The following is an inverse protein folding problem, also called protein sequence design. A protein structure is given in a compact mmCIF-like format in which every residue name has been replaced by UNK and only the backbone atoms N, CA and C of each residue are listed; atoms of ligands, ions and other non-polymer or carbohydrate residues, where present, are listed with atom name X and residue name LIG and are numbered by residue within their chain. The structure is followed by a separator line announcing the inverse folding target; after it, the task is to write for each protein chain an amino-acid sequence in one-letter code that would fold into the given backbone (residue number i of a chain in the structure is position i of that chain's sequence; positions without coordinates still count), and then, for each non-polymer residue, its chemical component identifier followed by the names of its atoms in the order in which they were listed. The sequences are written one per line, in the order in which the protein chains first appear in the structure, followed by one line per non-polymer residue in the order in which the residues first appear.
data_IF_969367304263
#
_entry.id   IF_969367304263
#
_cell.length_a   1.000
_cell.length_b   1.000
_cell.length_c   1.000
_cell.angle_alpha   90.00
_cell.angle_beta   90.00
_cell.angle_gamma   90.00
#
_symmetry.space_group_name_H-M   'P 1'
#
loop_
_entity.id
_entity.type
_entity.pdbx_description
1 polymer ?
#
# COMPACT_ATOMS: atom_id res chain seq x y z
N UNK A 1 -3.34 -0.35 -17.90
CA UNK A 1 -4.48 0.98 -19.03
C UNK A 1 -5.17 -0.74 -19.78
N UNK A 2 -6.51 -0.44 -19.45
CA UNK A 2 -7.39 -1.44 -19.99
C UNK A 2 -8.04 -0.23 -21.32
N UNK A 3 -8.74 -1.32 -22.66
CA UNK A 3 -9.34 -0.90 -23.79
C UNK A 3 -10.68 0.23 -23.37
N UNK A 4 -11.11 0.34 -21.62
CA UNK A 4 -12.38 1.00 -21.46
C UNK A 4 -11.58 2.56 -20.67
N UNK A 5 -10.01 2.88 -20.80
CA UNK A 5 -9.89 3.28 -19.97
C UNK A 5 -8.93 4.55 -21.33
N UNK A 6 -9.69 4.53 -22.43
CA UNK A 6 -9.22 5.56 -23.59
C UNK A 6 -9.90 6.16 -23.89
N UNK A 7 -11.55 6.41 -23.38
CA UNK A 7 -12.01 7.36 -23.33
C UNK A 7 -11.50 8.80 -22.13
N UNK A 8 -11.06 7.60 -21.01
CA UNK A 8 -10.66 8.70 -19.67
C UNK A 8 -9.53 9.42 -20.27
N UNK A 9 -8.53 8.65 -21.17
CA UNK A 9 -7.41 9.18 -21.73
C UNK A 9 -7.59 10.39 -23.06
N UNK A 10 -8.65 10.16 -23.56
CA UNK A 10 -8.82 11.08 -24.72
C UNK A 10 -9.21 12.54 -24.05
N UNK A 11 -9.92 12.07 -22.91
CA UNK A 11 -10.78 12.93 -22.10
C UNK A 11 -9.71 14.22 -21.88
N UNK A 12 -8.79 13.64 -21.21
CA UNK A 12 -7.30 14.23 -20.46
C UNK A 12 -6.60 14.74 -21.62
N UNK A 13 -6.31 14.35 -22.76
CA UNK A 13 -5.67 14.46 -23.70
C UNK A 13 -6.16 16.07 -23.98
N UNK A 14 -7.53 15.72 -25.00
CA UNK A 14 -8.35 17.17 -24.83
C UNK A 14 -8.27 18.04 -23.93
N UNK A 15 -8.05 17.99 -22.71
CA UNK A 15 -8.18 18.84 -21.37
C UNK A 15 -6.71 19.99 -22.03
N UNK A 16 -5.80 19.02 -22.00
CA UNK A 16 -4.07 19.22 -22.06
C UNK A 16 -3.86 19.97 -22.90
N UNK A 17 -4.52 19.49 -24.16
CA UNK A 17 -4.17 20.47 -25.64
C UNK A 17 -5.25 21.68 -25.64
N UNK A 18 -6.34 21.64 -24.74
CA UNK A 18 -7.32 22.91 -25.13
C UNK A 18 -6.75 23.94 -24.11
N UNK A 19 -6.03 23.40 -22.61
CA UNK A 19 -5.12 24.84 -22.03
C UNK A 19 -3.94 25.35 -22.65
N UNK A 20 -3.92 24.61 -24.14
CA UNK A 20 -3.11 25.22 -24.99
C UNK A 20 -2.81 25.96 -26.11
N UNK A 21 -4.61 25.80 -26.46
CA UNK A 21 -5.20 26.38 -27.81
C UNK A 21 -4.82 25.32 -28.75
N UNK A 22 -4.04 23.87 -28.37
CA UNK A 22 -3.86 23.21 -29.41
C UNK A 22 -4.56 21.97 -29.49
N UNK A 23 -4.62 21.63 -31.11
CA UNK A 23 -5.82 20.20 -31.30
C UNK A 23 -5.52 19.10 -31.06
N UNK A 24 -5.93 18.22 -29.93
CA UNK A 24 -5.76 17.26 -29.68
C UNK A 24 -5.46 16.17 -30.27
N UNK A 25 -4.52 14.94 -29.94
CA UNK A 25 -4.41 13.99 -31.21
C UNK A 25 -6.04 12.72 -30.98
N UNK A 26 -6.14 12.80 -32.05
CA UNK A 26 -7.48 11.90 -33.01
C UNK A 26 -7.31 10.78 -33.42
N UNK A 27 -7.78 9.83 -33.31
CA UNK A 27 -7.93 7.90 -34.30
C UNK A 27 -6.39 7.77 -34.34
N UNK A 28 -5.63 7.55 -35.21
CA UNK A 28 -4.49 7.03 -34.90
C UNK A 28 -3.26 7.64 -34.33
N UNK A 29 -3.72 9.19 -34.11
CA UNK A 29 -2.53 9.88 -33.14
C UNK A 29 -3.17 9.22 -31.28
N UNK A 30 -4.58 8.85 -31.18
CA UNK A 30 -4.65 8.49 -30.00
C UNK A 30 -3.70 7.03 -29.54
N UNK A 31 -3.58 5.97 -30.76
CA UNK A 31 -3.77 4.93 -30.98
C UNK A 31 -2.00 5.08 -30.48
N UNK A 32 -1.35 6.48 -30.72
CA UNK A 32 -0.05 6.52 -30.19
C UNK A 32 0.55 6.88 -29.22
N UNK A 33 -0.80 7.54 -28.52
CA UNK A 33 -0.34 7.54 -27.23
C UNK A 33 -0.55 6.41 -26.39
N UNK A 34 -1.95 5.35 -26.86
CA UNK A 34 -2.15 4.40 -25.74
C UNK A 34 -1.54 3.69 -26.25
N UNK A 35 -0.26 3.33 -26.53
CA UNK A 35 0.23 1.93 -27.29
C UNK A 35 1.53 2.30 -25.86
N UNK A 36 2.50 3.14 -25.63
CA UNK A 36 3.24 3.55 -24.98
C UNK A 36 3.11 3.58 -23.37
N UNK A 37 1.41 3.82 -23.18
CA UNK A 37 1.09 3.87 -22.18
C UNK A 37 0.45 2.84 -21.43
N UNK A 38 -0.19 1.34 -22.67
CA UNK A 38 -0.94 0.48 -21.54
C UNK A 38 -0.42 -0.22 -20.67
N UNK A 39 0.80 -0.24 -20.55
CA UNK A 39 1.00 -0.96 -19.04
C UNK A 39 1.17 -0.02 -18.01
N UNK A 40 1.17 1.18 -17.69
CA UNK A 40 0.72 1.58 -17.13
C UNK A 40 -0.93 1.77 -16.05
N UNK A 41 -1.20 2.14 -14.91
CA UNK A 41 -2.27 2.68 -14.21
C UNK A 41 -2.82 3.58 -15.30
N UNK A 42 -4.12 3.93 -15.52
CA UNK A 42 -4.82 5.29 -16.16
C UNK A 42 -4.15 6.47 -15.34
N UNK A 43 -4.78 6.06 -13.94
CA UNK A 43 -4.85 6.97 -13.12
C UNK A 43 -2.99 7.82 -12.86
N UNK A 44 -2.35 6.66 -13.24
CA UNK A 44 -0.70 7.21 -12.88
C UNK A 44 -0.65 8.09 -14.05
N UNK A 45 -0.96 8.15 -15.39
CA UNK A 45 -1.05 8.87 -16.94
C UNK A 45 -1.54 10.04 -16.42
N UNK A 46 -2.86 10.26 -15.60
CA UNK A 46 -3.13 11.20 -15.62
C UNK A 46 -2.81 12.34 -14.80
N UNK A 47 -2.02 11.68 -13.53
CA UNK A 47 -1.64 12.50 -12.56
C UNK A 47 -0.13 13.00 -13.31
N UNK A 48 0.35 12.13 -14.18
CA UNK A 48 1.49 12.54 -14.68
C UNK A 48 1.52 13.72 -16.05
N UNK A 49 -0.08 13.12 -16.63
CA UNK A 49 -0.41 14.92 -17.33
C UNK A 49 -0.50 15.96 -16.46
N UNK A 50 -1.44 16.10 -15.62
CA UNK A 50 -1.68 16.47 -14.95
C UNK A 50 -0.17 17.88 -14.38
N UNK A 51 0.37 16.96 -13.64
CA UNK A 51 1.92 17.48 -13.41
C UNK A 51 2.49 17.99 -14.18
N UNK A 52 2.80 17.42 -15.07
CA UNK A 52 3.33 18.32 -16.64
C UNK A 52 2.87 19.31 -16.85
N UNK A 53 1.10 19.19 -17.27
CA UNK A 53 0.90 20.63 -17.41
C UNK A 53 0.60 21.85 -16.57
N UNK A 54 1.11 21.71 -15.23
CA UNK A 54 1.76 22.38 -14.51
C UNK A 54 3.24 22.81 -14.53
N UNK A 55 3.87 22.38 -14.31
CA UNK A 55 5.36 22.60 -14.90
C UNK A 55 6.07 22.83 -16.08
N UNK A 56 5.26 22.52 -17.31
CA UNK A 56 6.06 22.21 -18.72
C UNK A 56 5.20 23.37 -19.79
N UNK A 57 5.90 23.98 -20.27
CA UNK A 57 4.59 25.10 -21.06
C UNK A 57 4.56 24.30 -22.70
N UNK A 58 5.20 23.75 -22.78
CA UNK A 58 5.57 22.40 -23.90
C UNK A 58 4.21 21.64 -23.70
N UNK A 59 3.58 21.03 -24.79
CA UNK A 59 2.89 19.79 -25.31
C UNK A 59 3.70 18.40 -24.72
N UNK A 60 3.14 17.55 -24.45
CA UNK A 60 4.01 16.13 -24.06
C UNK A 60 4.03 15.54 -25.07
N UNK A 61 5.08 14.48 -24.89
CA UNK A 61 5.00 12.91 -25.75
C UNK A 61 4.64 12.03 -24.83
N UNK A 62 4.43 10.73 -25.62
CA UNK A 62 4.12 9.65 -24.81
C UNK A 62 5.13 9.44 -24.14
N UNK A 63 6.50 9.39 -24.73
CA UNK A 63 7.50 8.72 -24.03
C UNK A 63 7.82 9.48 -22.70
N UNK A 64 8.00 10.59 -22.60
CA UNK A 64 7.76 11.90 -21.67
C UNK A 64 6.91 11.71 -20.43
N UNK A 65 5.66 11.57 -20.81
CA UNK A 65 4.37 11.03 -20.12
C UNK A 65 4.84 9.73 -19.33
N UNK A 66 5.21 8.67 -19.73
CA UNK A 66 5.40 7.38 -19.43
C UNK A 66 6.89 7.44 -18.01
N UNK A 67 7.78 8.42 -18.74
CA UNK A 67 9.02 8.81 -18.07
C UNK A 67 8.20 9.56 -16.72
N UNK A 68 7.58 10.50 -16.58
CA UNK A 68 7.14 11.20 -15.45
C UNK A 68 5.92 10.10 -14.68
N UNK A 69 5.32 9.00 -15.14
CA UNK A 69 5.21 8.36 -14.80
C UNK A 69 5.64 7.57 -13.75
N UNK A 70 6.55 6.53 -14.13
CA UNK A 70 7.38 5.86 -13.78
C UNK A 70 7.72 6.82 -12.69
N UNK A 71 8.74 7.87 -12.85
CA UNK A 71 8.97 8.84 -11.76
C UNK A 71 7.97 9.14 -10.39
N UNK A 72 6.66 9.27 -10.61
CA UNK A 72 5.95 9.35 -9.52
C UNK A 72 5.70 8.05 -8.79
N UNK A 73 5.79 7.01 -9.16
CA UNK A 73 5.22 5.86 -9.15
C UNK A 73 6.82 5.52 -7.94
N UNK A 74 7.81 5.37 -8.37
CA UNK A 74 9.41 5.36 -7.53
C UNK A 74 8.90 6.64 -6.79
N UNK A 75 8.79 7.99 -6.97
CA UNK A 75 8.80 8.58 -5.44
C UNK A 75 7.72 8.43 -4.65
N UNK A 76 6.22 7.86 -4.82
CA UNK A 76 5.64 7.11 -4.09
C UNK A 76 5.43 5.77 -2.91
N UNK A 77 6.80 5.18 -3.94
CA UNK A 77 7.33 3.98 -3.47
C UNK A 77 8.30 4.25 -1.83
N UNK A 78 9.14 4.77 -2.40
CA UNK A 78 10.09 5.61 -1.28
C UNK A 78 9.64 6.53 -0.20
N UNK A 79 8.54 7.10 -0.39
CA UNK A 79 7.47 7.73 0.91
C UNK A 79 7.17 7.21 1.48
N UNK A 80 6.56 5.88 1.14
CA UNK A 80 5.77 4.86 1.97
C UNK A 80 7.29 3.61 2.15
N UNK A 81 8.40 3.64 1.87
CA UNK A 81 10.01 2.83 2.34
C UNK A 81 10.11 3.84 3.32
N UNK A 82 9.36 5.07 3.40
CA UNK A 82 10.46 6.28 4.41
C UNK A 82 9.63 6.12 5.81
N UNK A 83 8.00 6.30 5.58
CA UNK A 83 7.35 6.31 6.34
C UNK A 83 7.81 4.76 7.26
N UNK A 84 7.44 3.61 6.70
CA UNK A 84 7.41 2.82 7.01
C UNK A 84 8.74 2.40 8.25
N UNK A 85 9.89 3.31 7.87
CA UNK A 85 11.46 3.14 8.61
C UNK A 85 10.65 3.60 9.51
N UNK A 86 10.36 5.31 9.50
CA UNK A 86 10.12 6.26 10.83
C UNK A 86 9.33 5.74 11.22
N UNK A 87 8.01 4.44 11.27
CA UNK A 87 7.60 3.89 11.98
C UNK A 87 7.97 3.00 13.05
N UNK A 88 8.79 2.02 11.72
CA UNK A 88 10.02 1.28 12.81
C UNK A 88 11.55 2.06 13.55
N UNK A 89 11.64 2.86 12.96
CA UNK A 89 12.68 3.77 14.12
C UNK A 89 12.02 4.21 15.17
N UNK A 90 10.59 4.80 15.20
CA UNK A 90 9.72 5.62 16.45
C UNK A 90 9.43 4.54 17.17
N UNK A 91 9.27 3.35 17.19
CA UNK A 91 10.09 1.88 18.46
C UNK A 91 11.08 2.36 18.72
N UNK A 92 11.06 3.13 20.12
CA UNK A 92 12.75 2.54 20.94
C UNK A 92 12.98 1.68 21.54
N UNK A 93 14.07 0.96 21.06
CA UNK A 93 14.82 -0.16 22.05
C UNK A 93 14.73 -0.37 23.79
N UNK A 94 14.46 0.97 23.83
CA UNK A 94 14.51 1.03 25.48
C UNK A 94 13.36 0.81 26.15
N UNK A 95 12.13 0.46 25.48
CA UNK A 95 10.84 0.41 25.78
C UNK A 95 10.65 -0.89 26.00
N UNK A 96 11.20 -2.40 25.24
CA UNK A 96 11.51 -3.91 25.36
C UNK A 96 11.95 -3.90 26.60
N UNK A 97 11.82 -3.50 27.75
CA UNK A 97 11.96 -4.41 28.92
C UNK A 97 12.26 -5.83 28.93
N UNK A 98 12.41 -6.78 29.34
CA UNK A 98 12.32 -8.20 29.81
C UNK A 98 11.60 -8.57 30.52
N UNK A 99 10.69 -9.37 29.85
CA UNK A 99 9.49 -10.11 30.96
C UNK A 99 9.99 -10.44 32.44
N UNK A 100 10.28 -9.79 33.54
CA UNK A 100 10.22 -10.26 34.42
C UNK A 100 8.84 -11.10 35.34
N UNK A 101 9.38 -11.78 35.71
CA UNK A 101 7.83 -12.61 36.51
C UNK A 101 7.14 -11.88 37.56
N UNK A 102 7.43 -10.72 37.70
CA UNK A 102 6.42 -9.70 37.98
C UNK A 102 5.98 -8.18 37.74
N UNK A 103 5.89 -8.88 35.96
CA UNK A 103 5.85 -7.79 34.65
C UNK A 103 4.09 -7.98 34.56
N UNK A 104 3.84 -7.23 34.58
CA UNK A 104 2.05 -7.14 33.94
C UNK A 104 1.67 -8.26 32.84
N UNK A 105 2.89 -7.96 31.98
CA UNK A 105 2.80 -8.40 30.41
C UNK A 105 3.27 -10.36 30.54
N UNK A 106 3.90 -10.68 31.49
CA UNK A 106 3.64 -11.88 32.26
C UNK A 106 2.82 -12.76 33.39
N UNK A 107 1.85 -11.43 33.49
CA UNK A 107 0.51 -12.08 34.61
C UNK A 107 -0.49 -12.38 33.79
N UNK A 108 -0.47 -11.53 32.57
CA UNK A 108 -1.84 -11.21 31.36
C UNK A 108 -1.63 -12.94 30.58
N UNK A 109 -0.19 -13.42 30.50
CA UNK A 109 0.37 -14.40 29.68
C UNK A 109 -0.02 -15.31 30.78
N UNK A 110 0.23 -15.75 31.71
CA UNK A 110 -0.06 -16.54 32.82
C UNK A 110 -1.56 -17.42 33.24
N UNK A 111 -2.06 -15.61 33.49
CA UNK A 111 -3.95 -16.06 33.16
C UNK A 111 -4.37 -16.30 31.22
N UNK A 112 -4.25 -16.07 30.55
CA UNK A 112 -4.22 -17.06 29.35
C UNK A 112 -4.20 -18.32 29.53
N UNK A 113 -3.01 -18.85 29.63
CA UNK A 113 -2.25 -19.82 29.48
C UNK A 113 -3.25 -21.00 30.56
N UNK A 114 -3.73 -20.28 31.79
CA UNK A 114 -4.31 -21.35 32.62
C UNK A 114 -6.16 -21.34 31.97
N UNK A 115 -6.59 -20.36 31.32
CA UNK A 115 -7.50 -20.23 30.66
C UNK A 115 -7.89 -21.32 29.20
N UNK A 116 -6.72 -21.54 28.51
CA UNK A 116 -7.01 -22.40 27.60
C UNK A 116 -6.23 -24.17 27.67
N UNK A 117 -5.27 -24.13 28.81
CA UNK A 117 -5.19 -25.62 29.30
C UNK A 117 -6.67 -25.84 29.92
N UNK A 118 -7.98 -25.14 30.32
CA UNK A 118 -9.01 -26.08 30.38
C UNK A 118 -9.59 -26.63 29.00
N UNK A 119 -9.75 -28.09 28.74
CA UNK A 119 -10.42 -28.87 27.75
C UNK A 119 -11.35 -28.00 26.89
N UNK A 120 -11.82 -26.55 26.89
CA UNK A 120 -12.90 -25.61 26.03
C UNK A 120 -12.25 -24.90 25.74
N UNK A 121 -12.08 -25.53 23.99
CA UNK A 121 -11.61 -24.57 22.87
C UNK A 121 -12.31 -23.41 23.22
N UNK A 122 -11.88 -22.41 23.64
CA UNK A 122 -12.39 -21.05 22.90
C UNK A 122 -12.85 -20.61 21.99
N UNK A 123 -14.42 -20.90 22.27
CA UNK A 123 -15.06 -20.90 20.89
C UNK A 123 -14.98 -19.66 20.04
N UNK A 124 -14.48 -19.44 18.83
CA UNK A 124 -14.35 -17.74 17.93
C UNK A 124 -13.00 -17.71 18.27
N UNK A 125 -12.78 -16.95 16.92
CA UNK A 125 -11.74 -16.72 16.65
C UNK A 125 -11.37 -15.51 17.18
N UNK A 126 -11.43 -14.97 18.72
CA UNK A 126 -11.41 -13.74 18.70
C UNK A 126 -9.80 -14.04 19.42
N UNK A 127 -9.47 -15.01 19.94
CA UNK A 127 -7.97 -15.15 20.66
C UNK A 127 -6.40 -15.04 19.17
N UNK A 128 -7.34 -15.59 18.34
CA UNK A 128 -6.23 -15.14 17.55
C UNK A 128 -5.93 -14.11 16.56
N UNK A 129 -7.72 -13.23 16.54
CA UNK A 129 -7.54 -11.81 15.87
C UNK A 129 -7.30 -10.92 17.07
N UNK A 130 -6.74 -11.39 18.45
CA UNK A 130 -6.19 -10.31 19.32
C UNK A 130 -5.15 -10.50 19.19
N UNK A 131 -4.41 -11.69 19.21
CA UNK A 131 -2.96 -12.02 18.69
C UNK A 131 -2.51 -11.38 17.46
N UNK A 132 -2.71 -11.50 16.31
CA UNK A 132 -2.71 -10.82 15.58
C UNK A 132 -3.06 -9.38 15.09
N UNK A 133 -4.23 -8.90 16.10
CA UNK A 133 -4.15 -7.18 16.33
C UNK A 133 -3.05 -6.80 17.01
N UNK A 134 -2.06 -7.87 17.80
CA UNK A 134 -1.19 -7.20 18.98
C UNK A 134 0.48 -7.37 18.40
N UNK A 135 0.51 -8.50 17.40
CA UNK A 135 1.08 -8.39 16.15
C UNK A 135 1.40 -7.44 15.22
N UNK A 136 0.04 -6.93 14.67
CA UNK A 136 -0.03 -5.90 13.63
C UNK A 136 -0.06 -4.64 14.45
N UNK A 137 -0.12 -4.59 15.83
CA UNK A 137 0.36 -3.34 16.61
C UNK A 137 1.56 -3.70 17.31
N UNK A 138 2.23 -4.36 16.65
CA UNK A 138 3.97 -4.53 16.90
C UNK A 138 4.63 -5.28 18.10
N UNK A 139 3.61 -5.49 18.89
CA UNK A 139 3.94 -6.25 19.71
C UNK A 139 5.11 -7.90 19.60
N UNK A 140 6.28 -7.67 20.44
CA UNK A 140 6.87 -9.05 19.67
C UNK A 140 6.24 -10.60 20.41
N UNK A 141 5.34 -11.24 19.81
CA UNK A 141 5.22 -12.38 20.48
C UNK A 141 6.05 -13.11 20.48
N UNK A 142 5.95 -13.87 21.54
CA UNK A 142 6.66 -15.36 21.25
C UNK A 142 6.37 -16.03 19.87
N UNK A 143 7.86 -17.10 19.61
CA UNK A 143 7.40 -17.78 18.25
C UNK A 143 6.13 -18.79 18.25
N UNK A 144 6.16 -19.11 19.28
CA UNK A 144 4.91 -20.02 19.34
C UNK A 144 3.65 -19.22 19.42
N UNK A 145 3.34 -18.34 20.21
CA UNK A 145 2.16 -17.46 19.78
C UNK A 145 1.68 -17.05 18.34
N UNK A 146 2.60 -16.60 17.74
CA UNK A 146 2.61 -15.80 16.04
C UNK A 146 2.49 -16.88 15.17
N UNK A 147 2.91 -18.34 15.53
CA UNK A 147 2.71 -19.60 14.99
C UNK A 147 1.13 -20.45 15.11
N UNK A 148 1.03 -20.22 16.38
CA UNK A 148 -0.28 -20.82 17.01
C UNK A 148 -1.73 -19.96 15.87
N UNK A 149 -1.59 -18.49 16.03
CA UNK A 149 -2.60 -17.94 15.98
C UNK A 149 -2.95 -17.78 14.10
N UNK A 150 -1.76 -17.42 13.59
CA UNK A 150 -1.57 -17.90 12.04
C UNK A 150 -2.33 -18.93 11.33
N UNK A 151 -2.14 -20.50 12.16
CA UNK A 151 -2.57 -21.63 11.79
C UNK A 151 -4.00 -21.76 12.51
N UNK A 152 -4.87 -20.74 13.08
CA UNK A 152 -5.87 -20.83 13.60
C UNK A 152 -6.64 -20.23 12.57
N UNK A 153 -5.76 -18.79 11.78
CA UNK A 153 -6.70 -18.15 11.18
C UNK A 153 -6.49 -18.47 9.49
N UNK A 154 -5.65 -19.63 9.32
CA UNK A 154 -5.42 -19.82 8.06
C UNK A 154 -6.14 -21.47 7.77
N UNK A 155 -6.76 -21.74 8.93
CA UNK A 155 -7.35 -22.99 8.90
C UNK A 155 -8.52 -22.79 8.53
N UNK A 156 -8.99 -21.69 8.11
CA UNK A 156 -10.65 -20.99 8.18
C UNK A 156 -11.06 -20.86 6.87
N UNK A 157 -9.88 -21.01 5.22
CA UNK A 157 -10.01 -20.54 4.07
C UNK A 157 -10.28 -22.23 3.60
#
# INVERSE_FOLDING_TARGET
MIPQDLEVLKERLAEVWGARNARPPEGSGLKGWFIPLKDLPVELVVDSLDRWNKTNPKLPTPPEIRAAALQLRDEGAARRARAQADMAAAVRLDQVRPATPDSAAYREFLAWRRLHNSKKRPSGISWAAALREREEAGEVLLPAQSQAWRAALGADR
#
